data_IF_188183672952
#
_entry.id   IF_188183672952
#
_cell.length_a   1.000
_cell.length_b   1.000
_cell.length_c   1.000
_cell.angle_alpha   90.00
_cell.angle_beta   90.00
_cell.angle_gamma   90.00
#
_symmetry.space_group_name_H-M   'P 1'
#
loop_
_entity.id
_entity.type
_entity.pdbx_description
1 polymer ?
#
# COMPACT_ATOMS: atom_id res chain seq x y z
N UNK A 1 21.69 0.63 22.72
CA UNK A 1 21.08 1.46 22.01
C UNK A 1 19.97 1.61 21.82
N UNK A 2 19.13 2.95 21.91
CA UNK A 2 17.77 3.13 21.28
C UNK A 2 17.17 2.92 19.88
N UNK A 3 16.13 1.67 19.91
CA UNK A 3 15.75 1.31 18.68
C UNK A 3 14.53 2.19 18.44
N UNK A 4 15.23 3.42 17.38
CA UNK A 4 14.54 4.71 16.91
C UNK A 4 13.08 4.05 15.75
N UNK A 5 12.26 3.33 16.59
CA UNK A 5 10.89 3.22 15.65
C UNK A 5 10.60 4.04 14.86
N UNK A 6 10.63 4.02 13.55
CA UNK A 6 9.90 4.96 13.20
C UNK A 6 8.50 5.00 12.87
N UNK A 7 7.85 6.10 13.71
CA UNK A 7 6.26 5.68 14.08
C UNK A 7 5.75 6.56 12.86
N UNK A 8 6.16 6.46 11.21
CA UNK A 8 4.80 6.78 10.43
C UNK A 8 3.51 5.39 10.43
N UNK A 9 3.07 5.37 11.73
CA UNK A 9 1.75 4.40 11.73
C UNK A 9 0.69 4.67 10.57
N UNK A 10 0.92 4.18 9.48
CA UNK A 10 -0.51 4.38 8.84
C UNK A 10 -1.72 3.45 9.88
N UNK A 11 -2.70 3.88 9.96
CA UNK A 11 -3.89 3.48 10.31
C UNK A 11 -4.27 2.44 9.58
N UNK A 12 -4.69 1.34 10.08
CA UNK A 12 -5.43 -0.05 10.14
C UNK A 12 -7.00 0.99 9.51
N UNK A 13 -7.26 -0.18 8.42
CA UNK A 13 -8.53 0.37 7.90
C UNK A 13 -9.11 -0.94 8.14
N UNK A 14 -10.38 -1.09 8.17
CA UNK A 14 -11.13 -2.37 8.11
C UNK A 14 -12.46 -2.21 7.05
N UNK A 15 -12.81 -1.71 6.29
CA UNK A 15 -13.42 -1.77 5.34
C UNK A 15 -13.36 -1.78 3.68
N UNK A 16 -13.48 -1.51 2.85
CA UNK A 16 -13.32 -1.64 1.44
C UNK A 16 -13.43 0.07 1.24
N UNK A 17 -14.27 0.65 1.80
CA UNK A 17 -14.32 1.75 1.63
C UNK A 17 -13.69 2.90 1.90
N UNK A 18 -13.19 2.69 3.24
CA UNK A 18 -11.99 3.13 3.57
C UNK A 18 -10.66 3.15 2.73
N UNK A 19 -10.55 2.10 2.35
CA UNK A 19 -9.50 1.48 2.09
C UNK A 19 -9.04 2.72 0.14
N UNK A 20 -10.16 2.03 -0.62
CA UNK A 20 -11.02 3.22 -1.63
C UNK A 20 -10.62 4.73 -1.53
N UNK A 21 -10.97 5.71 -0.21
CA UNK A 21 -11.73 6.63 0.33
C UNK A 21 -9.85 7.24 0.25
N UNK A 22 -8.46 6.07 0.69
CA UNK A 22 -7.28 6.58 0.45
C UNK A 22 -6.68 6.52 -0.51
N UNK A 23 -7.03 5.61 -1.81
CA UNK A 23 -6.65 5.47 -3.28
C UNK A 23 -7.09 7.08 -3.93
N UNK A 24 -8.60 7.54 -3.77
CA UNK A 24 -8.80 8.61 -3.86
C UNK A 24 -8.42 9.83 -3.74
N UNK A 25 -7.46 10.05 -2.88
CA UNK A 25 -6.49 11.16 -2.56
C UNK A 25 -5.42 11.12 -3.70
N UNK A 26 -5.26 9.80 -3.82
CA UNK A 26 -3.62 10.13 -5.06
C UNK A 26 -4.05 9.62 -6.44
N UNK A 27 -5.97 9.98 -6.40
CA UNK A 27 -6.53 9.90 -7.78
C UNK A 27 -5.44 10.70 -8.91
N UNK A 28 -5.17 12.09 -8.79
CA UNK A 28 -4.76 12.95 -9.69
C UNK A 28 -3.28 12.66 -9.84
N UNK A 29 -2.23 11.93 -9.50
CA UNK A 29 -0.91 11.53 -9.29
C UNK A 29 -0.64 10.27 -10.43
N UNK A 30 -1.93 9.76 -10.54
CA UNK A 30 -2.58 8.51 -11.45
C UNK A 30 -3.03 8.84 -12.63
N UNK A 31 -2.58 7.87 -13.66
CA UNK A 31 -3.49 7.27 -14.64
C UNK A 31 -4.63 7.36 -14.49
N UNK A 32 -5.53 7.25 -15.40
CA UNK A 32 -7.05 6.01 -14.94
C UNK A 32 -6.68 5.47 -15.25
N UNK A 33 -5.80 4.44 -15.56
CA UNK A 33 -5.85 3.22 -16.20
C UNK A 33 -4.78 2.13 -14.64
N UNK A 34 -3.99 2.92 -14.23
CA UNK A 34 -3.22 2.87 -13.28
C UNK A 34 -4.18 3.11 -11.82
N UNK A 35 -5.06 3.68 -12.01
CA UNK A 35 -6.27 3.82 -10.81
C UNK A 35 -7.39 2.87 -11.04
N UNK A 36 -7.76 2.03 -12.16
CA UNK A 36 -8.43 1.44 -11.96
C UNK A 36 -7.96 -0.04 -11.88
N UNK A 37 -6.72 -0.03 -11.95
CA UNK A 37 -5.97 -1.54 -11.79
C UNK A 37 -5.84 -1.54 -10.55
N UNK A 38 -5.38 -0.44 -9.79
CA UNK A 38 -5.07 -0.14 -8.18
C UNK A 38 -6.60 -0.81 -7.29
N UNK A 39 -7.93 -0.01 -7.69
CA UNK A 39 -9.12 -0.13 -7.98
C UNK A 39 -9.48 -1.85 -7.84
N UNK A 40 -8.90 -2.46 -8.87
CA UNK A 40 -9.34 -4.06 -8.90
C UNK A 40 -8.42 -4.38 -8.11
N UNK A 41 -7.15 -4.42 -7.51
CA UNK A 41 -6.33 -5.07 -6.68
C UNK A 41 -7.22 -5.06 -5.20
N UNK A 42 -7.51 -3.93 -5.17
CA UNK A 42 -7.84 -3.36 -3.43
C UNK A 42 -9.28 -4.05 -3.24
N UNK A 43 -9.95 -3.73 -4.71
CA UNK A 43 -11.46 -5.01 -4.11
C UNK A 43 -11.31 -6.39 -3.98
N UNK A 44 -9.85 -7.14 -4.63
CA UNK A 44 -9.88 -8.23 -4.60
C UNK A 44 -9.23 -8.87 -3.26
N UNK A 45 -8.77 -7.92 -2.50
CA UNK A 45 -8.02 -8.44 -1.48
C UNK A 45 -9.33 -8.10 0.10
N UNK A 46 -10.27 -7.69 -0.84
CA UNK A 46 -11.70 -7.44 0.17
C UNK A 46 -12.45 -8.44 0.29
N UNK A 47 -12.37 -9.13 -1.15
CA UNK A 47 -12.69 -10.24 -0.80
C UNK A 47 -12.64 -11.28 0.11
N UNK A 48 -11.38 -11.23 0.15
CA UNK A 48 -10.36 -12.48 1.25
C UNK A 48 -10.52 -11.15 2.38
N UNK A 49 -11.43 -10.34 3.18
CA UNK A 49 -11.30 -9.94 4.44
C UNK A 49 -10.84 -8.96 4.84
N UNK A 50 -9.53 -8.58 3.63
CA UNK A 50 -8.13 -7.74 3.80
C UNK A 50 -8.59 -6.25 3.42
N UNK A 51 -7.93 -5.37 4.39
CA UNK A 51 -8.13 -4.40 3.77
C UNK A 51 -6.78 -3.83 3.90
N UNK A 52 -6.69 -2.61 2.68
CA UNK A 52 -5.17 -2.09 2.41
C UNK A 52 -5.30 -0.85 3.57
N UNK A 53 -4.09 -0.40 4.20
CA UNK A 53 -4.40 0.73 4.87
C UNK A 53 -2.85 1.56 3.94
N UNK A 54 -2.78 2.90 3.74
CA UNK A 54 -2.44 4.15 3.08
C UNK A 54 -0.86 3.72 2.81
N UNK A 55 -0.11 2.98 3.72
CA UNK A 55 0.92 2.16 3.07
C UNK A 55 1.30 1.25 2.00
N UNK A 56 0.00 0.48 1.85
CA UNK A 56 -0.09 -0.52 1.48
C UNK A 56 -0.22 0.22 -0.33
N UNK A 57 -1.59 1.01 -0.16
CA UNK A 57 -1.57 1.82 -1.34
C UNK A 57 -1.02 2.69 -1.64
N UNK A 58 0.27 3.23 -1.09
CA UNK A 58 1.17 4.25 -1.38
C UNK A 58 2.41 3.22 -2.36
N UNK A 59 2.78 2.02 -1.80
CA UNK A 59 3.44 0.71 -2.72
C UNK A 59 2.78 0.42 -3.72
N UNK A 60 1.50 0.25 -4.26
CA UNK A 60 1.06 0.10 -5.25
C UNK A 60 1.37 0.98 -6.48
N UNK A 61 1.21 2.34 -5.57
CA UNK A 61 2.01 3.35 -6.49
C UNK A 61 3.05 3.39 -6.70
N UNK A 62 3.95 3.35 -5.70
CA UNK A 62 5.39 3.02 -6.15
C UNK A 62 5.54 2.57 -7.44
N UNK A 63 5.37 1.23 -7.48
CA UNK A 63 5.29 0.03 -8.12
C UNK A 63 4.88 0.61 -9.70
N UNK A 64 3.24 1.78 -9.61
CA UNK A 64 2.75 2.00 -10.71
C UNK A 64 4.12 3.10 -11.46
N UNK A 65 4.95 3.86 -10.82
CA UNK A 65 6.28 4.60 -10.82
C UNK A 65 7.37 4.52 -10.89
N UNK A 66 7.76 2.73 -10.93
CA UNK A 66 8.58 1.92 -12.04
C UNK A 66 9.40 1.59 -10.78
N UNK A 67 9.16 1.60 -9.75
CA UNK A 67 10.04 0.55 -8.11
C UNK A 67 10.06 -0.60 -8.37
N UNK A 68 10.93 -1.41 -8.48
CA UNK A 68 10.97 -2.98 -8.22
C UNK A 68 10.49 -3.25 -7.64
N UNK A 69 9.20 -4.21 -7.07
CA UNK A 69 8.39 -4.94 -6.44
C UNK A 69 9.20 -5.76 -5.52
N UNK A 70 10.52 -6.36 -5.92
CA UNK A 70 11.39 -6.83 -5.34
C UNK A 70 12.28 -6.35 -4.11
N UNK A 71 12.45 -4.91 -4.73
CA UNK A 71 13.27 -4.12 -3.50
C UNK A 71 12.77 -3.70 -2.30
N UNK A 72 11.27 -3.53 -2.82
CA UNK A 72 10.28 -3.19 -1.78
C UNK A 72 10.09 -4.73 -0.88
N UNK A 73 9.87 -5.63 -1.47
CA UNK A 73 9.93 -6.81 -0.56
C UNK A 73 10.90 -7.09 0.21
N UNK A 74 12.28 -6.75 -0.37
CA UNK A 74 13.91 -7.06 0.40
C UNK A 74 13.71 -5.87 1.92
N UNK A 75 13.17 -4.78 1.29
CA UNK A 75 13.26 -3.30 2.52
C UNK A 75 12.31 -4.43 3.70
N UNK A 76 11.18 -5.18 3.28
CA UNK A 76 10.18 -5.41 4.39
C UNK A 76 10.96 -6.60 4.80
N UNK A 77 11.63 -7.13 4.11
CA UNK A 77 11.99 -8.50 5.24
C UNK A 77 13.31 -8.32 5.98
N UNK A 78 14.02 -7.16 4.93
CA UNK A 78 14.48 -6.74 6.44
C UNK A 78 14.21 -5.85 7.78
N UNK A 79 13.13 -5.14 7.36
CA UNK A 79 12.63 -4.09 8.87
C UNK A 79 11.72 -5.59 9.36
N UNK A 80 11.20 -6.57 8.94
CA UNK A 80 11.03 -8.16 9.90
C UNK A 80 12.35 -8.80 10.27
N UNK A 81 13.52 -8.45 9.95
CA UNK A 81 14.08 -9.63 10.53
C UNK A 81 14.57 -10.95 9.85
N UNK A 82 13.68 -10.93 8.74
CA UNK A 82 14.07 -12.31 8.12
C UNK A 82 15.15 -12.27 7.35
N UNK A 83 15.76 -11.55 6.83
CA UNK A 83 17.57 -10.96 6.22
C UNK A 83 18.11 -10.38 6.84
#
# INVERSE_FOLDING_TARGET
>A
MKKTINTTTYPEVYTLAESLAILDKYKDDLTEEQYKQNKSVISSFAIENMYLNEKNILNLIQIDNGVNPNELITQYKKEWGII
#
